data_IF_375071642652
#
_entry.id   IF_375071642652
#
_cell.length_a   1.000
_cell.length_b   1.000
_cell.length_c   1.000
_cell.angle_alpha   90.00
_cell.angle_beta   90.00
_cell.angle_gamma   90.00
#
_symmetry.space_group_name_H-M   'P 1'
#
loop_
_entity.id
_entity.type
_entity.pdbx_description
1 polymer ?
#
# COMPACT_ATOMS: atom_id res chain seq x y z
N UNK A 1 -14.50 11.47 15.44
CA UNK A 1 -12.91 11.43 16.00
C UNK A 1 -12.72 12.19 14.49
N UNK A 2 -12.00 13.12 14.75
CA UNK A 2 -10.89 13.97 14.28
C UNK A 2 -10.36 13.02 12.59
N UNK A 3 -10.12 13.91 11.56
CA UNK A 3 -9.56 12.91 10.22
C UNK A 3 -7.80 12.72 10.54
N UNK A 4 -7.56 13.84 11.40
CA UNK A 4 -6.26 13.50 11.50
C UNK A 4 -5.50 12.37 12.42
N UNK A 5 -6.26 12.09 12.95
CA UNK A 5 -6.12 11.52 14.25
C UNK A 5 -5.93 9.94 13.94
N UNK A 6 -7.14 9.59 12.93
CA UNK A 6 -7.20 8.36 11.89
C UNK A 6 -6.25 8.07 11.18
N UNK A 7 -5.65 9.15 10.37
CA UNK A 7 -4.77 9.47 9.68
C UNK A 7 -3.12 8.93 9.94
N UNK A 8 -3.14 9.49 11.29
CA UNK A 8 -1.72 9.49 11.88
C UNK A 8 -1.57 7.96 13.02
N UNK A 9 -2.58 7.45 12.80
CA UNK A 9 -2.79 5.88 13.57
C UNK A 9 -2.06 5.36 12.46
N UNK A 10 -2.83 5.30 10.81
CA UNK A 10 -2.75 4.41 10.34
C UNK A 10 -1.42 4.45 9.46
N UNK A 11 -0.88 5.66 9.47
CA UNK A 11 0.76 5.68 9.18
C UNK A 11 1.32 5.35 9.85
N UNK A 12 1.60 4.75 11.32
CA UNK A 12 2.34 4.40 12.60
C UNK A 12 3.23 3.09 12.33
N UNK A 13 3.97 3.38 10.83
CA UNK A 13 4.77 2.10 10.77
C UNK A 13 5.94 1.90 11.93
N UNK A 14 6.28 0.45 12.45
CA UNK A 14 7.32 -0.02 13.33
C UNK A 14 8.29 0.20 13.09
N UNK A 15 9.05 0.78 13.72
CA UNK A 15 10.43 0.99 13.48
C UNK A 15 10.41 2.22 13.16
N UNK A 16 9.92 3.35 12.60
CA UNK A 16 10.06 4.43 11.93
C UNK A 16 9.11 5.43 12.87
N UNK A 17 8.00 5.14 13.51
CA UNK A 17 7.36 5.84 14.14
C UNK A 17 6.27 4.89 15.11
N UNK A 18 6.51 5.97 16.48
CA UNK A 18 5.54 4.95 17.54
C UNK A 18 4.30 4.90 17.62
N UNK A 19 4.24 3.99 18.01
CA UNK A 19 2.43 3.78 18.18
C UNK A 19 1.60 4.68 18.32
N UNK A 20 0.41 4.61 17.95
CA UNK A 20 -0.56 5.82 18.33
C UNK A 20 -1.53 5.84 19.20
N UNK A 21 -1.90 6.32 20.16
CA UNK A 21 -2.39 6.08 21.53
C UNK A 21 -4.18 6.93 20.89
N UNK A 22 -4.98 6.45 20.97
CA UNK A 22 -6.37 6.88 20.50
C UNK A 22 -7.55 5.79 21.21
N UNK A 23 -7.93 6.65 22.05
CA UNK A 23 -9.22 5.81 22.92
C UNK A 23 -9.30 4.62 23.81
N UNK A 24 -7.63 4.62 24.06
CA UNK A 24 -7.06 3.54 25.28
C UNK A 24 -6.71 2.74 24.62
N UNK A 25 -6.29 2.55 23.39
CA UNK A 25 -5.67 1.69 22.33
C UNK A 25 -4.73 2.29 21.69
N UNK A 26 -3.51 1.25 21.52
CA UNK A 26 -2.57 1.50 20.57
C UNK A 26 -2.66 0.95 18.73
N UNK A 27 -2.45 2.01 18.18
CA UNK A 27 -2.58 1.64 16.57
C UNK A 27 -1.04 1.54 16.55
N UNK A 28 -0.92 0.67 14.95
CA UNK A 28 0.65 0.31 14.40
C UNK A 28 -0.43 0.63 12.83
N UNK A 29 1.04 1.10 11.90
CA UNK A 29 0.48 0.64 10.97
C UNK A 29 -0.70 -0.21 10.04
N UNK A 30 -1.80 0.27 9.26
CA UNK A 30 -2.71 -0.54 8.83
C UNK A 30 -2.08 -1.65 7.58
N UNK A 31 -1.35 -1.31 6.89
CA UNK A 31 -0.70 -2.18 6.14
C UNK A 31 -0.39 -3.71 6.24
N UNK A 32 -0.28 -4.09 7.55
CA UNK A 32 0.32 -5.16 8.14
C UNK A 32 -0.86 -5.46 8.24
N UNK A 33 -2.19 -5.90 8.10
CA UNK A 33 -3.35 -5.96 7.91
C UNK A 33 -3.97 -6.23 6.68
N UNK A 34 -3.80 -5.18 5.92
CA UNK A 34 -4.52 -4.98 4.58
C UNK A 34 -3.73 -3.42 3.89
N UNK A 35 -2.81 -4.08 3.45
CA UNK A 35 -1.91 -3.11 2.01
C UNK A 35 -2.98 -2.14 1.62
N UNK A 36 -4.02 -2.94 0.33
CA UNK A 36 -4.79 -2.64 -0.12
C UNK A 36 -6.03 -2.86 0.26
N UNK A 37 -6.99 -1.98 1.27
CA UNK A 37 -8.06 -2.21 1.64
C UNK A 37 -9.37 -2.31 0.90
N UNK A 38 -9.12 -2.98 -0.22
CA UNK A 38 -10.26 -3.71 -0.99
C UNK A 38 -11.56 -3.77 -0.05
N UNK A 39 -11.57 -4.72 0.95
CA UNK A 39 -12.89 -5.16 1.59
C UNK A 39 -13.38 -4.19 2.31
N UNK A 40 -12.56 -3.29 2.71
CA UNK A 40 -12.82 -2.52 3.58
C UNK A 40 -14.16 -1.55 2.68
N UNK A 41 -13.87 -0.95 1.31
CA UNK A 41 -14.07 -0.17 0.51
C UNK A 41 -15.56 -0.78 -0.25
N UNK A 42 -16.22 -2.66 -0.31
CA UNK A 42 -16.46 -3.11 -0.44
C UNK A 42 -17.77 -3.17 0.25
N UNK A 43 -16.88 -3.07 1.57
CA UNK A 43 -18.20 -3.44 2.70
C UNK A 43 -18.99 -1.68 3.24
N UNK A 44 -18.51 -0.43 2.38
CA UNK A 44 -18.59 0.51 2.46
C UNK A 44 -19.90 0.63 1.00
N UNK A 45 -19.99 -0.52 0.22
CA UNK A 45 -20.98 -0.09 -0.77
C UNK A 45 -20.43 0.20 -2.21
N UNK A 46 -19.13 0.48 -2.19
CA UNK A 46 -18.55 0.28 -3.69
C UNK A 46 -18.84 -0.44 -4.39
N UNK A 47 -19.42 -0.43 -5.53
CA UNK A 47 -19.56 -1.10 -7.27
C UNK A 47 -18.49 -1.21 -7.84
N UNK A 48 -17.94 -0.46 -7.65
CA UNK A 48 -16.61 -1.09 -8.76
C UNK A 48 -15.32 -0.52 -7.32
N UNK A 49 -14.58 -1.23 -7.50
CA UNK A 49 -13.03 -0.74 -6.55
C UNK A 49 -11.69 -1.24 -7.52
N UNK A 50 -10.98 0.26 -7.89
CA UNK A 50 -9.97 0.51 -8.64
C UNK A 50 -8.77 0.50 -7.53
N UNK A 51 -8.17 -1.09 -6.99
CA UNK A 51 -6.85 -0.82 -6.66
C UNK A 51 -5.61 -0.06 -6.80
N UNK A 52 -4.73 1.01 -5.80
CA UNK A 52 -3.33 0.47 -6.31
C UNK A 52 -2.61 0.07 -5.87
N UNK A 53 -1.51 -0.31 -6.05
CA UNK A 53 -0.40 -1.09 -5.46
C UNK A 53 0.73 -0.48 -5.63
N UNK A 54 1.41 -0.20 -4.60
CA UNK A 54 2.63 0.66 -4.19
C UNK A 54 3.68 -0.10 -3.97
N UNK A 55 3.61 -1.07 -3.24
CA UNK A 55 4.75 -1.66 -2.78
C UNK A 55 5.24 -3.05 -3.63
N UNK A 56 6.74 -3.45 -3.49
CA UNK A 56 7.18 -4.38 -4.55
C UNK A 56 6.37 -5.77 -4.06
N UNK A 57 6.67 -6.23 -5.43
CA UNK A 57 5.87 -7.73 -5.23
C UNK A 57 7.06 -9.00 -5.36
N UNK A 58 7.11 -9.14 -3.91
CA UNK A 58 8.39 -9.76 -3.60
C UNK A 58 9.68 -10.46 -4.45
N UNK A 59 10.08 -8.85 -4.90
CA UNK A 59 11.63 -8.95 -5.30
C UNK A 59 12.24 -9.07 -3.92
N UNK A 60 13.06 -10.49 -4.96
CA UNK A 60 13.77 -10.94 -3.67
C UNK A 60 15.13 -10.36 -3.68
N UNK A 61 15.01 -9.07 -2.66
CA UNK A 61 16.35 -8.48 -2.60
C UNK A 61 17.09 -9.90 -1.68
N UNK A 62 17.98 -10.45 -2.33
CA UNK A 62 18.79 -11.15 -2.04
C UNK A 62 20.20 -10.77 -1.13
N UNK A 63 20.06 -9.60 -0.84
CA UNK A 63 20.89 -8.87 0.13
C UNK A 63 20.57 -9.39 2.20
N UNK A 64 21.00 -10.15 2.60
CA UNK A 64 21.00 -10.46 4.04
C UNK A 64 20.67 -8.98 4.96
N UNK A 65 19.72 -9.21 5.57
CA UNK A 65 19.46 -7.68 6.65
C UNK A 65 20.61 -7.58 7.28
N UNK A 66 21.13 -6.46 7.76
CA UNK A 66 22.16 -6.21 8.40
C UNK A 66 21.89 -5.67 9.47
N UNK A 67 20.61 -5.28 10.39
CA UNK A 67 20.67 -5.38 11.54
C UNK A 67 18.86 -6.09 12.14
N UNK A 68 18.73 -5.80 13.23
CA UNK A 68 17.27 -6.75 13.61
C UNK A 68 16.18 -5.34 13.24
N UNK A 69 16.35 -4.48 12.95
CA UNK A 69 15.44 -3.75 12.21
C UNK A 69 15.23 -3.72 10.82
N UNK A 70 16.15 -3.87 9.75
CA UNK A 70 15.94 -4.62 8.43
C UNK A 70 15.60 -5.78 8.42
N UNK A 71 15.59 -6.91 9.67
CA UNK A 71 15.02 -8.36 9.42
C UNK A 71 13.75 -8.09 9.89
N UNK A 72 12.93 -7.35 10.68
CA UNK A 72 11.38 -7.18 11.21
C UNK A 72 11.15 -6.45 10.05
N UNK A 73 11.63 -5.58 9.18
CA UNK A 73 10.82 -4.78 8.08
C UNK A 73 10.64 -6.05 6.87
N UNK A 74 12.24 -7.01 6.84
CA UNK A 74 11.73 -7.94 6.08
C UNK A 74 10.56 -9.21 6.29
N UNK A 75 11.07 -9.16 7.46
CA UNK A 75 9.91 -10.39 7.56
C UNK A 75 8.00 -9.53 7.52
N UNK A 76 8.06 -8.29 7.97
CA UNK A 76 6.59 -7.65 7.78
C UNK A 76 6.41 -7.36 6.06
N UNK A 77 7.25 -7.27 5.34
CA UNK A 77 7.21 -7.05 3.72
C UNK A 77 6.84 -8.73 3.27
N UNK A 78 7.47 -9.74 3.76
CA UNK A 78 7.18 -10.94 3.32
C UNK A 78 5.79 -11.44 4.16
N UNK A 79 5.13 -10.87 5.04
CA UNK A 79 4.21 -11.12 5.67
C UNK A 79 3.52 -10.77 4.59
N UNK A 80 3.06 -9.35 4.17
CA UNK A 80 2.34 -8.48 3.64
C UNK A 80 1.96 -9.44 1.77
N UNK A 81 3.30 -9.32 1.52
CA UNK A 81 3.21 -10.57 0.13
C UNK A 81 1.95 -11.59 0.13
N UNK A 82 2.05 -12.45 1.32
CA UNK A 82 1.40 -13.86 1.25
C UNK A 82 -0.12 -13.15 1.70
N UNK A 83 -0.41 -12.09 2.60
CA UNK A 83 -1.66 -11.42 2.64
C UNK A 83 -2.20 -10.98 1.78
N UNK A 84 -1.38 -10.29 0.87
CA UNK A 84 -2.04 -9.56 -0.33
C UNK A 84 -2.09 -10.24 -1.72
N UNK A 85 -1.46 -11.47 -1.80
CA UNK A 85 -1.64 -12.22 -2.97
C UNK A 85 -2.95 -13.18 -2.57
N UNK A 86 -3.28 -12.97 -1.18
CA UNK A 86 -4.88 -13.86 -1.17
C UNK A 86 -5.91 -12.96 -1.81
N UNK A 87 -5.64 -11.61 -1.74
CA UNK A 87 -6.94 -10.93 -2.06
C UNK A 87 -6.74 -9.55 -3.31
N UNK A 88 -5.93 -10.19 -4.14
CA UNK A 88 -5.54 -9.49 -5.00
C UNK A 88 -6.86 -9.61 -6.37
N UNK A 89 -7.77 -10.74 -6.16
CA UNK A 89 -8.80 -10.89 -7.02
C UNK A 89 -10.15 -10.22 -6.52
N UNK A 90 -9.82 -9.54 -5.55
CA UNK A 90 -10.89 -8.49 -4.41
C UNK A 90 -11.24 -7.20 -5.04
N UNK A 91 -10.21 -6.55 -6.14
CA UNK A 91 -10.41 -5.38 -6.73
C UNK A 91 -10.51 -5.98 -8.50
N UNK A 92 -11.69 -5.09 -8.81
CA UNK A 92 -12.09 -5.45 -10.28
C UNK A 92 -11.00 -4.79 -11.17
N UNK A 93 -10.59 -3.56 -10.73
CA UNK A 93 -8.84 -3.37 -11.78
C UNK A 93 -7.89 -2.60 -10.75
N UNK A 94 -6.47 -3.78 -10.62
CA UNK A 94 -5.60 -3.52 -9.26
C UNK A 94 -4.23 -2.49 -10.38
N UNK A 95 -3.71 -1.44 -10.05
CA UNK A 95 -2.65 -1.01 -10.41
C UNK A 95 -1.51 -1.08 -10.16
N UNK A 96 -0.13 -1.24 -10.82
CA UNK A 96 0.43 -1.30 -10.06
C UNK A 96 2.03 -0.64 -10.60
N UNK A 97 1.83 0.68 -9.86
CA UNK A 97 2.84 1.55 -10.61
C UNK A 97 4.40 1.28 -9.92
N UNK A 98 5.72 1.05 -10.79
CA UNK A 98 6.46 0.68 -9.95
C UNK A 98 7.34 1.53 -9.58
N UNK A 99 6.98 2.24 -8.17
CA UNK A 99 7.60 3.65 -7.42
C UNK A 99 8.89 2.83 -6.33
N UNK A 100 9.48 2.28 -6.76
CA UNK A 100 10.18 1.96 -6.04
C UNK A 100 12.26 1.28 -6.17
N UNK A 101 11.97 0.91 -7.70
CA UNK A 101 12.63 1.01 -8.52
C UNK A 101 14.29 2.26 -8.89
N UNK A 102 15.57 2.42 -8.27
CA UNK A 102 15.75 3.46 -8.01
C UNK A 102 15.46 4.91 -7.08
N UNK A 103 14.79 4.38 -6.07
CA UNK A 103 14.23 5.60 -5.62
C UNK A 103 14.08 4.83 -4.18
N UNK A 104 14.52 6.20 -3.42
CA UNK A 104 14.89 5.60 -1.81
C UNK A 104 13.42 6.33 -1.42
N UNK A 105 12.34 5.13 0.02
CA UNK A 105 11.14 5.41 0.15
C UNK A 105 11.56 6.50 1.35
N UNK A 106 12.46 6.24 1.97
CA UNK A 106 12.76 7.47 3.12
C UNK A 106 13.20 8.95 2.60
N UNK A 107 13.32 8.97 1.38
CA UNK A 107 13.85 10.73 0.77
C UNK A 107 12.26 11.03 -0.47
N UNK A 108 12.24 12.27 -0.32
CA UNK A 108 11.24 13.36 -0.81
C UNK A 108 12.02 13.38 -2.54
N UNK A 109 13.30 12.83 -2.89
CA UNK A 109 13.73 13.61 -3.64
C UNK A 109 13.01 13.16 -5.05
N UNK A 110 12.63 12.09 -5.00
CA UNK A 110 11.94 11.55 -6.02
C UNK A 110 10.23 11.54 -6.47
N UNK A 111 9.74 12.30 -5.66
CA UNK A 111 7.98 12.65 -5.34
C UNK A 111 7.99 12.45 -6.91
N UNK A 112 8.50 13.40 -7.67
CA UNK A 112 7.64 13.66 -9.04
C UNK A 112 7.98 12.56 -9.55
N UNK A 113 8.87 11.70 -9.96
CA UNK A 113 9.06 10.51 -10.17
C UNK A 113 7.83 9.36 -9.94
N UNK A 114 7.61 9.02 -8.82
CA UNK A 114 6.54 8.49 -8.58
C UNK A 114 5.23 9.30 -9.25
N UNK A 115 4.71 10.12 -8.89
CA UNK A 115 3.77 10.81 -9.43
C UNK A 115 3.55 10.47 -11.25
N UNK A 116 4.65 10.24 -11.88
CA UNK A 116 4.82 10.22 -13.15
C UNK A 116 5.04 8.75 -13.68
N UNK A 117 5.41 7.95 -12.54
CA UNK A 117 5.20 5.94 -12.91
C UNK A 117 3.93 6.02 -12.30
N UNK A 118 2.50 6.11 -11.54
CA UNK A 118 1.58 6.25 -10.96
C UNK A 118 0.39 6.69 -12.38
N UNK A 119 1.57 7.77 -12.80
CA UNK A 119 0.35 8.42 -13.97
C UNK A 119 0.36 7.58 -15.20
N UNK A 120 1.97 7.33 -15.53
CA UNK A 120 2.13 5.60 -16.50
C UNK A 120 0.93 4.68 -16.51
N UNK A 121 1.42 4.27 -15.20
CA UNK A 121 0.61 3.13 -14.96
C UNK A 121 -0.90 3.39 -15.15
N UNK A 122 -1.90 4.08 -14.51
CA UNK A 122 -2.75 4.52 -15.03
C UNK A 122 -3.31 4.79 -16.45
N UNK A 123 -2.41 5.40 -17.42
CA UNK A 123 -2.60 5.73 -18.95
C UNK A 123 -2.37 4.33 -19.81
N UNK A 124 -1.84 3.08 -19.13
CA UNK A 124 -1.77 1.86 -19.84
C UNK A 124 -3.28 1.36 -19.26
N UNK A 125 -4.25 1.57 -18.56
CA UNK A 125 -5.08 0.96 -18.13
C UNK A 125 -6.39 1.66 -18.35
N UNK A 126 -6.13 2.91 -19.22
CA UNK A 126 -6.85 4.12 -18.87
C UNK A 126 -8.72 3.06 -20.26
N UNK A 127 -8.59 2.22 -20.96
CA UNK A 127 -9.23 1.75 -21.76
C UNK A 127 -10.06 0.60 -20.53
N UNK A 128 -9.41 0.16 -19.77
CA UNK A 128 -10.12 -1.05 -18.77
C UNK A 128 -11.24 0.05 -17.75
N UNK A 129 -10.27 1.10 -17.44
CA UNK A 129 -10.91 1.97 -16.23
C UNK A 129 -12.61 2.30 -16.93
N UNK A 130 -11.88 3.08 -18.25
CA UNK A 130 -13.61 3.19 -18.83
C UNK A 130 -14.85 2.86 -18.85
N UNK A 131 -14.13 1.29 -19.54
CA UNK A 131 -15.03 0.03 -19.76
C UNK A 131 -15.89 -0.35 -18.17
N UNK A 132 -15.01 0.10 -17.15
CA UNK A 132 -15.93 -0.76 -15.74
C UNK A 132 -16.42 0.70 -15.38
N UNK A 133 -16.20 2.30 -15.62
CA UNK A 133 -16.99 3.29 -15.10
C UNK A 133 -18.61 3.02 -15.98
N UNK A 134 -18.17 2.32 -16.89
CA UNK A 134 -19.38 2.66 -18.31
C UNK A 134 -20.55 1.07 -17.50
N UNK A 135 -19.93 0.70 -16.91
CA UNK A 135 -20.82 -0.94 -16.57
C UNK A 135 -21.48 -0.59 -15.31
N UNK A 136 -21.19 0.46 -14.08
CA UNK A 136 -21.80 0.42 -12.95
C UNK A 136 -22.59 1.62 -12.67
#
# INVERSE_FOLDING_TARGET
MPLYQAIRATISIPGVFAPYEMGGRYYIDGGILERVPVQAVKMLGADIVIGVDVLPRGQEENTPPRNVVDTLQRTLAITDWHITRQKDYLADLLLLPDVYEGIDPYSSKDCRLCVQRGREETLKHIDEICALVEQG
#
